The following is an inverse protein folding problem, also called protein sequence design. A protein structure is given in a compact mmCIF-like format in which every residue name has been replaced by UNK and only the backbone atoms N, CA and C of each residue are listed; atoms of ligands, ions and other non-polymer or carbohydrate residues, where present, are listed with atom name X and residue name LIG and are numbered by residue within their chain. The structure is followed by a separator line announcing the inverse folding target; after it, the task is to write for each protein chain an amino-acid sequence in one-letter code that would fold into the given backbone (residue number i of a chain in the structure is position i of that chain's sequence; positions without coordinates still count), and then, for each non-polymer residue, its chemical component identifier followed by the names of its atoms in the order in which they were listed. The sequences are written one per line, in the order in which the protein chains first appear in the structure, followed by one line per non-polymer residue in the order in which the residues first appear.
data_IF_587865142880
#
_entry.id   IF_587865142880
#
_cell.length_a   1.000
_cell.length_b   1.000
_cell.length_c   1.000
_cell.angle_alpha   90.00
_cell.angle_beta   90.00
_cell.angle_gamma   90.00
#
_symmetry.space_group_name_H-M   'P 1'
#
loop_
_entity.id
_entity.type
_entity.pdbx_description
1 polymer ?
#
# COMPACT_ATOMS: atom_id res chain seq x y z
N UNK A 1 -8.01 -17.32 -8.29
CA UNK A 1 -8.93 -17.90 -7.36
C UNK A 1 -8.98 -18.74 -6.37
N UNK A 2 -8.30 -20.14 -7.41
CA UNK A 2 -8.02 -21.50 -6.55
C UNK A 2 -6.18 -20.97 -5.62
N UNK A 3 -5.93 -20.36 -6.07
CA UNK A 3 -4.33 -20.02 -4.78
C UNK A 3 -4.60 -19.29 -3.65
N UNK A 4 -6.06 -18.76 -3.87
CA UNK A 4 -6.54 -18.01 -2.46
C UNK A 4 -7.37 -18.73 -1.87
N UNK A 5 -7.83 -19.84 -2.46
CA UNK A 5 -8.88 -20.62 -1.55
C UNK A 5 -7.90 -21.83 -0.87
N UNK A 6 -6.53 -21.97 -1.49
CA UNK A 6 -5.16 -22.84 -1.23
C UNK A 6 -4.87 -22.45 0.19
N UNK A 7 -4.46 -21.22 0.22
CA UNK A 7 -4.01 -20.14 1.18
C UNK A 7 -5.16 -20.34 2.40
N UNK A 8 -6.37 -20.14 1.99
CA UNK A 8 -7.40 -19.80 3.36
C UNK A 8 -7.51 -21.44 3.85
N UNK A 9 -7.29 -22.22 2.95
CA UNK A 9 -7.89 -23.65 3.74
C UNK A 9 -7.07 -23.55 4.72
N UNK A 10 -4.96 -23.69 4.10
CA UNK A 10 -3.72 -23.62 5.00
C UNK A 10 -4.10 -22.86 6.30
N UNK A 11 -4.26 -21.47 6.31
CA UNK A 11 -4.38 -20.66 7.69
C UNK A 11 -5.47 -20.78 8.00
N UNK A 12 -6.76 -21.22 7.78
CA UNK A 12 -7.88 -21.49 8.36
C UNK A 12 -8.66 -22.96 8.48
N UNK A 13 -7.91 -23.72 8.90
CA UNK A 13 -8.28 -25.11 8.23
C UNK A 13 -9.86 -25.43 9.31
N UNK A 14 -9.55 -25.07 10.34
CA UNK A 14 -11.08 -24.96 11.24
C UNK A 14 -12.09 -24.68 10.71
N UNK A 15 -12.12 -23.54 9.48
CA UNK A 15 -13.58 -23.05 8.90
C UNK A 15 -14.00 -23.44 7.34
N UNK A 16 -15.27 -23.50 7.49
CA UNK A 16 -16.32 -24.35 6.94
C UNK A 16 -15.72 -23.70 5.33
N UNK A 17 -15.97 -24.46 4.19
CA UNK A 17 -15.95 -24.10 2.54
C UNK A 17 -16.81 -22.92 2.30
N UNK A 18 -17.87 -22.86 3.00
CA UNK A 18 -18.70 -21.34 2.67
C UNK A 18 -18.11 -20.33 3.36
N UNK A 19 -17.62 -20.61 4.03
CA UNK A 19 -17.02 -19.12 5.20
C UNK A 19 -15.70 -18.96 4.14
N UNK A 20 -15.16 -19.96 3.82
CA UNK A 20 -13.45 -19.34 2.74
C UNK A 20 -14.08 -18.53 1.43
N UNK A 21 -15.29 -19.06 0.52
CA UNK A 21 -15.63 -18.62 -0.28
C UNK A 21 -16.06 -17.54 -0.15
N UNK A 22 -16.72 -17.17 0.68
CA UNK A 22 -17.07 -15.41 1.45
C UNK A 22 -16.31 -14.61 1.65
N UNK A 23 -14.73 -14.86 2.29
CA UNK A 23 -13.73 -14.32 2.44
C UNK A 23 -12.90 -14.16 1.05
N UNK A 24 -12.96 -15.15 0.22
CA UNK A 24 -12.43 -15.11 -0.98
C UNK A 24 -13.01 -14.30 -1.95
N UNK A 25 -14.37 -13.82 -1.82
CA UNK A 25 -14.73 -13.29 -2.77
C UNK A 25 -14.36 -11.92 -2.24
N UNK A 26 -14.99 -11.41 -1.09
CA UNK A 26 -14.34 -10.13 -0.16
C UNK A 26 -12.87 -10.07 -0.56
N UNK A 27 -12.39 -10.65 -0.77
CA UNK A 27 -10.80 -10.40 -1.05
C UNK A 27 -10.91 -9.28 -2.39
N UNK A 28 -11.29 -10.70 -3.25
CA UNK A 28 -11.39 -9.57 -4.57
C UNK A 28 -11.51 -8.31 -5.20
N UNK A 29 -13.00 -8.26 -3.52
CA UNK A 29 -13.85 -7.04 -4.35
C UNK A 29 -12.66 -6.18 -3.31
N UNK A 30 -12.44 -6.09 -2.58
CA UNK A 30 -11.58 -5.10 -1.90
C UNK A 30 -9.88 -5.05 -2.43
N UNK A 31 -9.54 -5.90 -3.17
CA UNK A 31 -8.49 -6.19 -3.97
C UNK A 31 -8.79 -5.02 -5.03
N UNK A 32 -9.89 -5.24 -5.95
CA UNK A 32 -10.36 -4.06 -7.19
C UNK A 32 -10.12 -2.74 -6.45
N UNK A 33 -11.13 -2.92 -5.00
CA UNK A 33 -11.35 -1.47 -4.57
C UNK A 33 -9.74 -0.28 -4.44
N UNK A 34 -9.03 -1.52 -3.99
CA UNK A 34 -7.84 -0.36 -3.88
C UNK A 34 -7.19 -0.05 -5.25
N UNK A 35 -7.55 -0.84 -6.24
CA UNK A 35 -7.10 0.28 -7.33
C UNK A 35 -7.67 0.85 -7.98
N UNK A 36 -9.19 0.88 -7.79
CA UNK A 36 -9.79 2.55 -7.66
C UNK A 36 -9.63 3.54 -6.86
N UNK A 37 -8.84 2.99 -5.46
CA UNK A 37 -8.75 4.04 -4.81
C UNK A 37 -7.54 4.96 -5.23
N UNK A 38 -6.50 4.53 -5.92
CA UNK A 38 -4.92 5.10 -6.38
C UNK A 38 -5.95 6.39 -7.04
N UNK A 39 -6.94 6.41 -7.62
CA UNK A 39 -7.18 7.76 -8.53
C UNK A 39 -7.33 8.69 -7.45
N UNK A 40 -8.63 8.89 -6.55
CA UNK A 40 -8.58 9.63 -5.28
C UNK A 40 -7.11 9.81 -4.65
N UNK A 41 -6.16 8.88 -4.05
CA UNK A 41 -5.07 8.79 -3.49
C UNK A 41 -3.79 9.64 -4.02
N UNK A 42 -3.85 9.33 -5.59
CA UNK A 42 -3.15 10.04 -6.09
C UNK A 42 -3.13 11.61 -7.13
N UNK A 43 -4.33 11.49 -7.55
CA UNK A 43 -4.88 12.65 -7.98
C UNK A 43 -5.83 13.72 -7.70
N UNK A 44 -6.12 12.94 -6.42
CA UNK A 44 -7.46 13.87 -5.74
C UNK A 44 -6.81 15.18 -4.83
N UNK A 45 -7.56 16.31 -4.22
CA UNK A 45 -7.42 16.99 -3.73
C UNK A 45 -6.46 16.69 -2.03
N UNK A 46 -5.24 17.35 -1.81
CA UNK A 46 -4.66 16.73 -0.69
C UNK A 46 -5.90 16.85 0.43
N UNK A 47 -6.83 17.83 0.30
CA UNK A 47 -7.39 18.05 1.63
C UNK A 47 -8.79 16.75 1.56
N UNK A 48 -8.80 16.31 0.34
CA UNK A 48 -9.15 14.74 0.29
C UNK A 48 -9.07 13.51 1.16
N UNK A 49 -7.49 13.43 0.33
CA UNK A 49 -6.62 12.57 1.36
C UNK A 49 -6.52 12.58 2.99
N UNK A 50 -6.45 14.10 3.23
CA UNK A 50 -6.45 14.21 4.61
C UNK A 50 -7.63 14.40 5.64
N UNK A 51 -8.47 14.29 4.83
CA UNK A 51 -10.27 13.90 5.21
C UNK A 51 -9.95 12.70 5.49
N UNK A 52 -10.26 11.53 4.77
CA UNK A 52 -10.00 9.96 4.26
C UNK A 52 -9.70 9.83 5.14
N UNK A 53 -7.79 9.85 5.49
CA UNK A 53 -7.00 8.98 5.94
C UNK A 53 -6.52 9.62 6.88
N UNK A 54 -6.69 8.87 8.28
CA UNK A 54 -6.33 8.62 10.03
C UNK A 54 -4.67 7.99 9.93
N UNK A 55 -3.60 8.68 10.37
CA UNK A 55 -2.74 7.87 11.03
C UNK A 55 -2.92 7.35 12.66
N UNK A 56 -3.05 6.27 12.94
CA UNK A 56 -2.95 6.16 14.27
C UNK A 56 -2.12 5.40 14.82
N UNK A 57 -1.72 5.74 16.40
CA UNK A 57 -0.83 5.36 16.69
C UNK A 57 0.47 5.91 17.56
N UNK A 58 1.82 5.36 17.46
CA UNK A 58 2.92 6.61 17.71
C UNK A 58 3.47 6.96 16.67
N UNK A 59 3.03 7.54 15.67
CA UNK A 59 3.75 8.34 14.80
C UNK A 59 4.26 9.69 15.40
N UNK A 60 4.56 10.53 16.12
CA UNK A 60 5.71 11.46 16.53
C UNK A 60 6.94 10.39 16.53
N UNK A 61 6.78 9.71 16.94
CA UNK A 61 8.58 8.56 16.36
C UNK A 61 9.16 8.86 15.58
N UNK A 62 8.07 9.07 14.04
CA UNK A 62 8.76 9.23 12.78
C UNK A 62 8.69 10.05 12.12
N UNK A 63 8.38 11.68 13.06
CA UNK A 63 8.98 13.22 12.68
C UNK A 63 10.52 12.88 13.00
N UNK A 64 11.14 12.45 13.70
CA UNK A 64 12.51 12.82 14.35
C UNK A 64 13.16 12.24 12.78
N UNK A 65 14.81 12.45 13.02
CA UNK A 65 16.15 12.63 12.43
C UNK A 65 16.49 11.36 12.29
N UNK A 66 16.31 10.43 13.25
CA UNK A 66 17.16 9.37 13.49
C UNK A 66 16.38 8.46 12.26
N UNK A 67 17.90 7.45 12.23
CA UNK A 67 17.56 6.75 10.81
C UNK A 67 16.48 5.61 11.50
N UNK A 68 15.46 5.17 11.09
CA UNK A 68 14.25 4.26 10.49
C UNK A 68 13.92 3.23 9.92
N UNK A 69 13.90 2.23 10.10
CA UNK A 69 13.71 1.36 9.25
C UNK A 69 11.87 1.14 9.52
N UNK A 70 10.79 1.13 8.65
CA UNK A 70 9.61 0.95 8.82
C UNK A 70 9.02 -0.52 8.14
N UNK A 71 8.79 -1.57 8.89
CA UNK A 71 8.32 -2.31 8.83
C UNK A 71 6.52 -2.37 8.54
N UNK A 72 6.56 -2.74 7.37
CA UNK A 72 5.08 -2.18 6.48
C UNK A 72 4.65 -3.84 5.62
N UNK A 73 4.33 -4.81 5.93
CA UNK A 73 3.73 -5.66 5.48
C UNK A 73 2.91 -5.99 4.57
N UNK A 74 2.88 -6.10 3.88
CA UNK A 74 2.32 -6.08 2.48
C UNK A 74 0.16 -6.36 2.48
N UNK A 75 -0.41 -5.69 3.49
CA UNK A 75 -1.47 -5.40 3.37
C UNK A 75 -2.80 -5.08 2.07
N UNK A 76 -3.66 -5.04 2.11
CA UNK A 76 -4.45 -3.90 1.32
C UNK A 76 -4.94 -2.60 1.67
N UNK A 77 -4.58 -2.17 1.21
CA UNK A 77 -4.23 -0.27 1.83
C UNK A 77 -2.88 0.12 1.49
N UNK A 78 -1.31 -0.27 1.37
CA UNK A 78 -0.30 -0.17 1.50
C UNK A 78 -0.45 1.49 1.05
N UNK A 79 -0.76 1.19 -0.21
CA UNK A 79 -0.34 2.75 -1.03
C UNK A 79 -1.71 4.08 -0.08
N UNK A 80 -2.39 3.66 0.64
CA UNK A 80 -3.24 4.48 1.41
C UNK A 80 -2.16 4.66 2.61
N UNK A 81 -1.31 3.71 3.17
CA UNK A 81 -0.71 3.89 3.97
C UNK A 81 0.40 4.72 3.92
N UNK A 82 1.23 4.47 2.62
CA UNK A 82 2.11 5.33 2.13
C UNK A 82 1.83 6.73 2.20
N UNK A 83 0.71 6.91 1.04
CA UNK A 83 0.13 8.50 0.82
C UNK A 83 -0.05 9.11 2.53
N UNK A 84 -0.50 8.59 3.46
CA UNK A 84 -0.90 8.88 4.41
C UNK A 84 0.59 9.24 5.54
N UNK A 85 1.28 8.58 5.12
CA UNK A 85 2.88 8.76 6.00
C UNK A 85 3.32 10.10 5.05
N UNK A 86 3.22 9.69 3.65
CA UNK A 86 4.27 11.14 3.25
C UNK A 86 3.38 12.21 2.86
N UNK A 87 2.26 12.69 3.40
CA UNK A 87 1.61 13.46 3.30
C UNK A 87 1.73 14.19 4.74
N UNK A 88 1.88 12.95 5.61
CA UNK A 88 1.75 13.67 7.72
C UNK A 88 3.10 13.59 8.29
N UNK A 89 4.11 13.21 7.83
CA UNK A 89 5.33 13.11 7.92
C UNK A 89 6.43 13.67 7.40
N UNK A 90 7.00 14.89 7.32
CA UNK A 90 7.79 15.84 6.88
C UNK A 90 9.08 15.00 7.18
N UNK A 91 9.64 13.53 6.08
CA UNK A 91 10.63 13.05 6.11
C UNK A 91 10.32 13.00 4.96
N UNK A 92 11.71 12.53 4.30
CA UNK A 92 12.04 11.00 3.07
C UNK A 92 12.01 9.71 3.37
N UNK A 93 11.17 9.02 2.69
CA UNK A 93 10.85 7.64 2.88
C UNK A 93 11.57 7.28 1.59
N UNK A 94 12.05 6.28 1.95
CA UNK A 94 13.27 5.00 0.45
C UNK A 94 12.08 3.77 0.74
N UNK A 95 11.89 3.19 -0.32
CA UNK A 95 11.47 2.25 -0.65
C UNK A 95 11.94 1.02 -1.57
N UNK A 96 11.94 -0.18 -1.60
CA UNK A 96 12.97 -0.69 -2.63
C UNK A 96 11.37 -1.18 -3.19
N UNK A 97 11.53 -1.13 -4.69
CA UNK A 97 10.14 -1.54 -5.77
C UNK A 97 10.47 -2.57 -6.53
N UNK A 98 9.57 -3.31 -7.64
CA UNK A 98 9.92 -4.25 -8.35
C UNK A 98 9.15 -2.83 -9.50
N UNK A 99 9.24 -3.11 -10.74
CA UNK A 99 9.25 -2.34 -11.67
C UNK A 99 7.69 -3.12 -12.49
N UNK A 100 6.55 -2.39 -13.15
CA UNK A 100 5.81 -3.32 -13.73
C UNK A 100 6.44 -3.69 -15.16
N UNK A 101 5.92 -4.63 -15.78
CA UNK A 101 6.18 -4.91 -17.29
C UNK A 101 5.63 -4.01 -18.53
N UNK A 102 4.55 -3.15 -17.79
CA UNK A 102 3.62 -2.30 -18.63
C UNK A 102 4.75 -1.07 -18.07
N UNK A 103 5.32 -0.12 -18.89
CA UNK A 103 5.90 0.49 -18.38
C UNK A 103 5.13 2.22 -18.07
N UNK A 104 4.35 1.84 -18.66
CA UNK A 104 2.68 3.66 -18.50
C UNK A 104 2.81 3.26 -17.17
N UNK A 105 1.93 1.87 -16.89
CA UNK A 105 1.62 1.44 -15.80
C UNK A 105 2.28 1.79 -14.57
N UNK A 106 3.60 1.47 -14.88
CA UNK A 106 5.17 1.68 -13.96
C UNK A 106 5.35 3.46 -13.76
N UNK A 107 5.52 3.76 -14.63
CA UNK A 107 5.23 5.32 -14.44
C UNK A 107 4.14 6.01 -13.38
N UNK A 108 3.48 5.61 -13.63
CA UNK A 108 2.35 6.33 -12.81
C UNK A 108 1.74 5.67 -11.79
N UNK A 109 1.82 4.81 -11.48
CA UNK A 109 2.38 4.04 -10.01
C UNK A 109 3.69 4.74 -9.37
N UNK A 110 4.80 5.11 -10.02
CA UNK A 110 5.94 5.56 -9.54
C UNK A 110 5.60 7.41 -8.78
N UNK A 111 4.28 7.96 -10.14
CA UNK A 111 4.40 9.30 -9.90
C UNK A 111 3.73 9.77 -8.99
N UNK A 112 2.68 8.52 -8.68
CA UNK A 112 1.14 8.64 -7.65
C UNK A 112 1.99 8.29 -6.12
N UNK A 113 2.88 7.40 -5.81
CA UNK A 113 3.50 7.17 -4.70
C UNK A 113 4.52 8.10 -4.60
N UNK A 114 5.16 9.14 -5.13
CA UNK A 114 5.94 10.33 -4.61
C UNK A 114 5.41 11.62 -5.44
N UNK A 115 3.67 11.57 -5.06
CA UNK A 115 3.13 12.96 -4.98
C UNK A 115 3.38 14.13 -4.58
N UNK A 116 3.68 13.72 -3.26
CA UNK A 116 4.12 14.39 -2.05
C UNK A 116 5.49 15.02 -2.01
N UNK A 117 6.56 14.44 -3.26
CA UNK A 117 8.27 14.59 -3.28
C UNK A 117 8.86 14.19 -2.68
N UNK A 118 8.37 13.50 -1.34
CA UNK A 118 9.66 12.72 -0.25
C UNK A 118 9.41 11.50 -0.05
N UNK A 119 9.19 10.99 -1.52
CA UNK A 119 9.11 9.53 -1.36
C UNK A 119 10.41 8.87 -2.29
N UNK A 120 11.25 8.33 -2.13
CA UNK A 120 12.28 7.88 -3.05
C UNK A 120 12.45 6.50 -3.74
N UNK A 121 12.44 6.15 -4.61
CA UNK A 121 11.32 4.55 -5.42
C UNK A 121 13.08 4.09 -5.78
N UNK A 122 13.38 2.85 -5.24
CA UNK A 122 14.69 2.39 -5.49
C UNK A 122 14.42 0.97 -6.05
N UNK A 123 14.67 0.41 -7.64
CA UNK A 123 14.43 -0.60 -8.40
C UNK A 123 15.05 -1.65 -7.64
N UNK A 124 14.76 -2.60 -7.41
CA UNK A 124 15.42 -4.07 -6.73
C UNK A 124 16.09 -4.79 -7.46
N UNK A 125 16.43 -4.39 -8.91
CA UNK A 125 16.97 -4.79 -9.54
C UNK A 125 18.46 -3.96 -10.09
N UNK A 126 18.30 -2.81 -10.13
CA UNK A 126 19.75 -1.50 -9.80
C UNK A 126 20.57 -1.83 -9.41
N UNK A 127 20.92 -2.58 -8.19
CA UNK A 127 21.72 -2.62 -7.47
C UNK A 127 22.01 -1.35 -6.51
N UNK A 128 22.85 -2.45 -5.39
CA UNK A 128 22.98 -0.74 -4.67
C UNK A 128 24.44 -0.46 -4.39
#
# INVERSE_FOLDING_TARGET
RRVVMTNLALCFPEQTNEYRRAISHQIFIKFAQTWLDRGWLWHGAPQTTAKRLRLVGDVAQLAGNEPTVLFAPHFMGLDAGATALSQNVPRQFSTIFTPQSNKAIDAWIAKGRNRYGNAKLYDRMAGI
#
